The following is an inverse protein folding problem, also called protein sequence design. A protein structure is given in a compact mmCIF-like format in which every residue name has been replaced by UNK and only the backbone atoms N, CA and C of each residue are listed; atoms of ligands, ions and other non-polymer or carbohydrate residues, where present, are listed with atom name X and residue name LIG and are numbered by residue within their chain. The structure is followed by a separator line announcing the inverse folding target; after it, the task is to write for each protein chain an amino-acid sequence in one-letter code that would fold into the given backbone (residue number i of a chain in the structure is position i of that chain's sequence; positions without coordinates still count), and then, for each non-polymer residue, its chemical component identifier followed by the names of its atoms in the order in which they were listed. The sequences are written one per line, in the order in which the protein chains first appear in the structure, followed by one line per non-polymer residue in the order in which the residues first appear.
data_IF_300591701399
#
_entry.id   IF_300591701399
#
_cell.length_a   1.000
_cell.length_b   1.000
_cell.length_c   1.000
_cell.angle_alpha   90.00
_cell.angle_beta   90.00
_cell.angle_gamma   90.00
#
_symmetry.space_group_name_H-M   'P 1'
#
loop_
_entity.id
_entity.type
_entity.pdbx_description
1 polymer ?
#
# COMPACT_ATOMS: atom_id res chain seq x y z
N UNK A 1 -3.61 -8.92 29.11
CA UNK A 1 -2.22 -7.20 29.22
C UNK A 1 -2.95 -6.55 28.76
N UNK A 2 -3.26 -6.23 27.60
CA UNK A 2 -3.91 -4.96 27.10
C UNK A 2 -5.44 -4.96 27.87
N UNK A 3 -6.35 -5.76 28.31
CA UNK A 3 -7.46 -5.55 28.97
C UNK A 3 -6.99 -4.57 30.27
N UNK A 4 -5.72 -4.80 30.45
CA UNK A 4 -5.35 -4.54 32.05
C UNK A 4 -4.84 -2.75 31.85
N UNK A 5 -4.35 -2.70 30.90
CA UNK A 5 -3.72 -0.85 30.13
C UNK A 5 -4.92 -0.54 29.52
N UNK A 6 -5.00 0.55 30.48
CA UNK A 6 -6.64 1.49 30.24
C UNK A 6 -5.72 2.55 28.92
N UNK A 7 -4.58 2.20 28.43
CA UNK A 7 -4.36 3.26 27.78
C UNK A 7 -4.04 2.88 26.36
N UNK A 8 -4.60 1.76 25.77
CA UNK A 8 -3.33 0.97 24.79
C UNK A 8 -4.78 0.82 23.55
N UNK A 9 -3.97 1.51 21.92
CA UNK A 9 -5.27 1.27 21.22
C UNK A 9 -4.21 0.06 20.17
N UNK A 10 -4.90 -1.22 20.00
CA UNK A 10 -4.60 -2.07 19.45
C UNK A 10 -5.12 -1.77 17.78
N UNK A 11 -3.73 -1.54 16.93
CA UNK A 11 -3.55 -1.75 15.73
C UNK A 11 -3.72 -3.44 14.81
N UNK A 12 -4.88 -3.46 14.14
CA UNK A 12 -5.28 -5.10 13.03
C UNK A 12 -5.33 -4.50 11.81
N UNK A 13 -4.12 -4.86 11.26
CA UNK A 13 -3.57 -5.12 9.66
C UNK A 13 -4.68 -6.38 8.99
N UNK A 14 -5.23 -6.34 8.00
CA UNK A 14 -5.63 -7.45 7.64
C UNK A 14 -6.69 -7.85 8.77
N UNK A 15 -7.76 -6.62 9.27
CA UNK A 15 -8.33 -7.13 10.79
C UNK A 15 -9.83 -8.21 9.91
N UNK A 16 -9.78 -8.06 8.86
CA UNK A 16 -11.24 -9.56 7.90
C UNK A 16 -10.62 -10.81 7.86
N UNK A 17 -9.08 -11.21 8.40
CA UNK A 17 -9.15 -12.41 9.28
C UNK A 17 -8.92 -13.04 9.98
N UNK A 18 -9.07 -11.82 11.55
CA UNK A 18 -9.82 -12.27 12.23
C UNK A 18 -10.90 -12.59 12.63
N UNK A 19 -11.85 -11.88 11.57
CA UNK A 19 -13.27 -12.25 12.09
C UNK A 19 -14.04 -13.02 10.88
N UNK A 20 -12.91 -13.92 9.64
CA UNK A 20 -13.14 -14.63 8.98
C UNK A 20 -13.11 -15.82 9.78
N UNK A 21 -12.34 -16.13 11.20
CA UNK A 21 -11.55 -17.21 11.46
C UNK A 21 -13.12 -18.09 12.27
N UNK A 22 -14.32 -17.73 12.18
CA UNK A 22 -15.19 -18.55 12.84
C UNK A 22 -15.85 -19.23 12.05
N UNK A 23 -15.64 -19.65 11.04
CA UNK A 23 -16.08 -20.52 9.97
C UNK A 23 -15.66 -21.94 9.76
N UNK A 24 -14.11 -21.89 10.15
CA UNK A 24 -13.48 -23.59 9.40
C UNK A 24 -13.27 -24.62 11.20
N UNK A 25 -13.90 -25.82 11.52
CA UNK A 25 -13.70 -26.73 12.04
C UNK A 25 -12.24 -26.56 13.02
N UNK A 26 -12.03 -26.16 14.05
CA UNK A 26 -10.94 -26.17 15.04
C UNK A 26 -10.04 -24.96 14.56
N UNK A 27 -10.21 -24.07 14.09
CA UNK A 27 -9.82 -22.57 14.25
C UNK A 27 -10.63 -21.97 15.99
N UNK A 28 -9.88 -21.44 16.54
CA UNK A 28 -9.98 -20.59 17.23
C UNK A 28 -10.67 -19.33 16.93
N UNK A 29 -11.68 -19.15 16.78
CA UNK A 29 -12.76 -18.13 16.25
C UNK A 29 -12.30 -16.60 17.55
N UNK A 30 -11.42 -16.24 16.98
CA UNK A 30 -10.55 -15.11 17.82
C UNK A 30 -11.91 -13.51 17.39
N UNK A 31 -12.96 -13.72 16.17
CA UNK A 31 -14.25 -12.62 16.36
C UNK A 31 -15.11 -12.97 17.53
N UNK A 32 -14.75 -14.04 18.21
CA UNK A 32 -15.80 -14.33 19.19
C UNK A 32 -15.11 -13.80 20.71
N UNK A 33 -13.81 -13.98 20.77
CA UNK A 33 -12.97 -13.74 22.08
C UNK A 33 -13.21 -12.17 21.74
N UNK A 34 -13.16 -11.53 20.32
CA UNK A 34 -12.76 -9.75 20.75
C UNK A 34 -14.65 -9.46 20.89
N UNK A 35 -15.29 -9.44 19.85
CA UNK A 35 -16.62 -9.33 20.37
C UNK A 35 -17.24 -8.46 21.34
N UNK A 36 -17.02 -9.94 22.51
CA UNK A 36 -17.97 -9.07 24.00
C UNK A 36 -17.05 -8.30 24.79
N UNK A 37 -15.65 -7.49 24.23
CA UNK A 37 -14.62 -6.49 24.56
C UNK A 37 -15.05 -5.38 24.19
N UNK A 38 -14.92 -5.40 22.99
CA UNK A 38 -15.39 -4.60 21.78
C UNK A 38 -17.27 -3.88 22.49
N UNK A 39 -17.97 -4.89 22.62
CA UNK A 39 -19.11 -4.67 22.87
C UNK A 39 -19.07 -3.51 24.50
N UNK A 40 -18.22 -3.60 25.43
CA UNK A 40 -18.45 -3.47 26.50
C UNK A 40 -16.93 -2.45 26.32
N UNK A 41 -16.62 -1.82 25.49
CA UNK A 41 -15.66 -0.41 25.24
C UNK A 41 -14.43 -1.01 26.20
N UNK A 42 -13.78 -2.03 26.88
CA UNK A 42 -13.10 -2.64 27.49
C UNK A 42 -11.64 -2.35 26.78
N UNK A 43 -11.52 -2.47 24.96
CA UNK A 43 -10.14 -2.16 23.95
C UNK A 43 -10.92 -1.36 23.02
N UNK A 44 -9.83 -0.81 22.48
CA UNK A 44 -10.08 0.14 21.79
C UNK A 44 -8.94 -0.48 19.98
N UNK A 45 -9.83 -0.20 19.14
CA UNK A 45 -9.23 -1.18 17.76
C UNK A 45 -9.38 -0.26 16.41
N UNK A 46 -7.88 0.18 16.49
CA UNK A 46 -7.89 0.51 14.76
C UNK A 46 -8.07 -1.01 13.56
N UNK A 47 -8.42 -0.76 12.87
CA UNK A 47 -8.31 -1.92 11.95
C UNK A 47 -8.17 -1.82 10.60
N UNK A 48 -7.64 -2.26 9.73
CA UNK A 48 -7.27 -1.98 8.44
C UNK A 48 -7.89 -3.77 7.42
N UNK A 49 -8.33 -2.80 6.24
CA UNK A 49 -8.46 -4.19 4.94
C UNK A 49 -8.92 -3.25 3.96
N UNK A 50 -9.25 -4.05 3.18
CA UNK A 50 -9.80 -3.37 2.08
C UNK A 50 -11.31 -2.89 1.93
N UNK A 51 -11.66 -2.63 1.08
CA UNK A 51 -13.59 -2.05 0.48
C UNK A 51 -14.07 -3.56 0.35
N UNK A 52 -13.47 -4.39 -0.77
CA UNK A 52 -14.29 -5.54 -0.47
C UNK A 52 -14.07 -6.66 0.40
N UNK A 53 -13.29 -7.47 0.92
CA UNK A 53 -13.07 -7.73 2.41
C UNK A 53 -13.88 -7.34 3.53
N UNK A 54 -14.28 -5.86 3.82
CA UNK A 54 -14.85 -5.14 4.50
C UNK A 54 -16.16 -5.44 4.08
N UNK A 55 -16.59 -5.83 2.95
CA UNK A 55 -18.38 -5.74 2.37
C UNK A 55 -18.38 -7.09 2.82
N UNK A 56 -17.10 -8.08 2.14
CA UNK A 56 -17.80 -9.68 2.30
C UNK A 56 -18.12 -9.92 3.68
N UNK A 57 -17.36 -9.37 4.91
CA UNK A 57 -17.19 -9.82 6.36
C UNK A 57 -18.13 -8.99 7.22
N UNK A 58 -17.91 -7.75 7.32
CA UNK A 58 -18.33 -6.96 8.05
C UNK A 58 -20.04 -6.41 7.70
N UNK A 59 -20.47 -6.33 6.69
CA UNK A 59 -21.57 -5.98 6.32
C UNK A 59 -22.63 -6.91 6.55
N UNK A 60 -22.24 -8.16 6.87
CA UNK A 60 -22.62 -9.80 6.89
C UNK A 60 -22.78 -9.67 8.99
N UNK A 61 -22.05 -8.83 9.69
CA UNK A 61 -22.29 -9.22 10.81
C UNK A 61 -22.47 -7.67 11.66
N UNK A 62 -23.95 -7.68 11.71
CA UNK A 62 -24.68 -6.18 11.90
C UNK A 62 -24.01 -5.86 13.87
N UNK A 63 -23.98 -6.71 14.03
CA UNK A 63 -23.11 -6.12 15.51
C UNK A 63 -21.68 -5.60 15.51
N UNK A 64 -20.63 -6.35 14.44
CA UNK A 64 -19.28 -5.68 14.09
C UNK A 64 -19.59 -4.35 14.12
N UNK A 65 -20.36 -4.38 12.74
CA UNK A 65 -20.78 -2.85 11.70
C UNK A 65 -20.82 -1.86 12.63
N UNK A 66 -22.03 -1.94 13.98
CA UNK A 66 -22.39 -0.73 14.58
C UNK A 66 -21.13 -0.42 15.64
N UNK A 67 -20.29 -1.26 15.78
CA UNK A 67 -19.12 -0.64 16.47
C UNK A 67 -17.92 -0.05 16.08
N UNK A 68 -17.51 -0.33 14.44
CA UNK A 68 -16.53 0.50 13.68
C UNK A 68 -17.32 1.43 13.24
N UNK A 69 -16.53 2.70 13.00
CA UNK A 69 -16.84 3.52 12.08
C UNK A 69 -15.39 3.70 11.18
N UNK A 70 -16.13 3.55 9.68
CA UNK A 70 -15.25 3.24 8.57
C UNK A 70 -14.70 4.85 8.21
N UNK A 71 -13.13 5.01 7.93
CA UNK A 71 -12.38 5.86 7.50
C UNK A 71 -12.66 5.49 6.61
N UNK A 72 -12.43 5.72 5.46
CA UNK A 72 -12.07 5.37 3.78
C UNK A 72 -10.97 6.33 3.74
N UNK A 73 -9.89 5.72 3.07
CA UNK A 73 -8.66 5.99 2.76
C UNK A 73 -8.63 5.75 1.15
N UNK A 74 -8.55 7.06 0.17
CA UNK A 74 -8.70 6.89 -1.46
C UNK A 74 -7.01 6.85 -1.80
N UNK A 75 -7.19 6.38 -2.81
CA UNK A 75 -5.55 6.24 -3.44
C UNK A 75 -5.36 7.89 -3.82
N UNK A 76 -4.03 7.89 -3.52
CA UNK A 76 -3.22 9.45 -4.05
C UNK A 76 -3.30 9.80 -5.47
N UNK A 77 -3.53 11.06 -5.56
CA UNK A 77 -3.22 11.77 -6.89
C UNK A 77 -1.97 11.38 -7.61
N UNK A 78 -1.68 12.06 -8.88
CA UNK A 78 -0.76 11.51 -9.38
C UNK A 78 0.74 13.22 -8.83
N UNK A 79 0.08 14.30 -8.64
CA UNK A 79 0.50 14.98 -7.91
C UNK A 79 1.26 14.89 -6.35
N UNK A 80 0.12 14.50 -5.95
CA UNK A 80 0.65 14.02 -4.03
C UNK A 80 1.91 12.56 -4.14
N UNK A 81 1.56 11.60 -5.50
CA UNK A 81 2.39 10.73 -5.48
C UNK A 81 3.70 10.89 -6.01
N UNK A 82 4.10 12.77 -6.73
CA UNK A 82 5.17 13.09 -7.24
C UNK A 82 6.04 13.46 -5.80
N UNK A 83 4.93 13.92 -5.30
CA UNK A 83 5.59 14.81 -3.59
C UNK A 83 5.84 13.69 -2.86
N UNK A 84 5.55 12.64 -2.60
CA UNK A 84 5.46 11.75 -1.92
C UNK A 84 7.49 10.38 -2.79
N UNK A 85 7.20 10.79 -3.95
CA UNK A 85 8.64 10.54 -4.69
C UNK A 85 10.16 11.25 -4.21
N UNK A 86 9.69 12.93 -4.33
CA UNK A 86 10.32 13.80 -4.60
C UNK A 86 11.03 13.55 -2.98
N UNK A 87 10.10 13.21 -1.87
CA UNK A 87 10.76 12.47 -0.35
C UNK A 87 11.66 11.54 -0.37
N UNK A 88 11.11 10.32 -1.19
CA UNK A 88 11.50 9.10 -0.64
C UNK A 88 12.76 8.72 -1.84
N UNK A 89 12.93 9.76 -2.63
CA UNK A 89 14.35 9.07 -3.95
C UNK A 89 15.35 9.63 -3.50
N UNK A 90 15.88 10.63 -2.46
CA UNK A 90 16.89 10.99 -1.97
C UNK A 90 17.05 9.63 -0.84
N UNK A 91 16.44 9.30 -0.20
CA UNK A 91 16.53 8.19 0.80
C UNK A 91 16.83 6.73 -0.12
N UNK A 92 16.37 6.43 -1.04
CA UNK A 92 15.82 5.39 -1.22
C UNK A 92 17.82 5.43 -2.36
N UNK A 93 17.76 6.31 -2.83
CA UNK A 93 19.07 6.71 -3.77
C UNK A 93 20.29 6.78 -2.55
N UNK A 94 20.17 6.87 -1.46
CA UNK A 94 21.02 6.89 -0.07
C UNK A 94 21.58 5.21 0.33
N UNK A 95 20.11 4.49 0.38
CA UNK A 95 20.28 2.97 0.62
C UNK A 95 20.42 2.35 -0.42
N UNK A 96 20.45 2.60 -1.81
CA UNK A 96 21.03 1.83 -2.47
C UNK A 96 22.83 2.40 -3.18
N UNK A 97 23.34 3.48 -2.59
CA UNK A 97 24.33 3.97 -2.61
C UNK A 97 24.44 4.43 -4.21
N UNK A 98 23.67 4.78 -5.00
CA UNK A 98 23.13 5.71 -5.84
C UNK A 98 22.90 6.97 -6.72
N UNK A 99 23.13 7.18 -7.38
CA UNK A 99 22.12 8.57 -8.21
C UNK A 99 21.23 8.28 -8.56
N UNK A 100 20.22 9.66 -8.49
CA UNK A 100 18.86 9.26 -9.77
C UNK A 100 18.92 10.52 -10.28
N UNK A 101 19.16 10.40 -11.78
CA UNK A 101 18.99 11.98 -12.74
C UNK A 101 17.21 12.51 -12.31
N UNK A 102 17.68 14.00 -13.16
CA UNK A 102 16.69 14.81 -12.74
C UNK A 102 15.33 14.31 -13.60
N UNK A 103 13.51 14.34 -13.22
CA UNK A 103 12.96 13.85 -13.76
C UNK A 103 12.69 12.76 -13.55
N UNK A 104 13.10 11.84 -13.04
CA UNK A 104 12.51 10.52 -13.06
C UNK A 104 11.34 9.99 -11.91
N UNK A 105 11.18 11.10 -11.10
CA UNK A 105 10.01 11.32 -10.15
C UNK A 105 8.60 10.98 -11.15
N UNK A 106 8.38 12.16 -11.55
CA UNK A 106 7.47 12.47 -12.59
C UNK A 106 7.24 11.62 -13.80
N UNK A 107 8.54 10.99 -14.04
CA UNK A 107 8.37 9.76 -15.72
C UNK A 107 7.88 8.23 -14.55
N UNK A 108 8.49 7.87 -13.46
CA UNK A 108 7.59 7.16 -12.90
C UNK A 108 6.31 7.04 -12.47
N UNK A 109 5.68 8.36 -12.13
CA UNK A 109 4.41 8.80 -12.14
C UNK A 109 3.40 8.42 -13.23
N UNK A 110 3.85 8.96 -14.50
CA UNK A 110 3.72 9.32 -15.82
C UNK A 110 3.16 7.05 -16.09
N UNK A 111 4.68 6.69 -16.25
CA UNK A 111 4.42 5.63 -16.76
C UNK A 111 3.74 4.17 -15.65
N UNK A 112 3.33 4.46 -14.47
CA UNK A 112 2.82 3.84 -13.42
C UNK A 112 1.53 3.65 -13.43
N UNK A 113 0.34 5.33 -13.99
CA UNK A 113 -0.53 6.06 -14.41
C UNK A 113 -0.99 5.29 -15.84
N UNK A 114 -0.24 5.07 -16.89
CA UNK A 114 -0.33 4.83 -17.85
C UNK A 114 -0.55 3.34 -18.12
N UNK A 115 0.27 2.55 -17.57
CA UNK A 115 0.72 1.49 -17.89
C UNK A 115 0.04 0.41 -16.45
N UNK A 116 -0.04 1.13 -15.55
CA UNK A 116 -0.59 0.06 -14.41
C UNK A 116 -1.66 0.05 -13.90
N UNK A 117 -2.63 0.11 -14.39
CA UNK A 117 -3.97 0.33 -14.14
C UNK A 117 -4.54 -0.43 -13.27
N UNK A 118 -4.36 -1.48 -13.05
CA UNK A 118 -4.39 -2.26 -11.72
C UNK A 118 -4.04 -2.42 -10.31
N UNK A 119 -2.86 -1.61 -10.02
CA UNK A 119 -2.22 -0.75 -9.23
C UNK A 119 -2.50 0.85 -8.56
N UNK A 120 -2.57 0.30 -7.33
CA UNK A 120 -2.79 2.10 -6.55
C UNK A 120 -1.54 2.64 -6.53
N UNK A 121 -1.99 4.06 -6.46
CA UNK A 121 -1.21 4.93 -6.21
C UNK A 121 -0.91 4.98 -4.64
N UNK A 122 -0.26 5.60 -3.79
CA UNK A 122 1.77 5.72 -3.94
C UNK A 122 2.26 4.42 -4.59
N UNK A 123 2.15 3.43 -4.39
CA UNK A 123 2.60 2.20 -4.05
C UNK A 123 3.34 1.71 -5.24
N UNK A 124 2.26 1.79 -6.12
CA UNK A 124 3.23 1.11 -7.96
C UNK A 124 3.97 2.10 -8.35
N UNK A 125 4.27 3.46 -7.71
CA UNK A 125 5.30 3.79 -8.09
C UNK A 125 6.54 3.50 -6.96
N UNK A 126 5.75 3.69 -6.42
CA UNK A 126 7.02 3.37 -5.07
C UNK A 126 8.00 2.21 -5.57
N UNK A 127 7.15 1.29 -5.85
CA UNK A 127 7.82 -0.12 -6.33
C UNK A 127 8.23 -0.17 -7.45
N UNK A 128 8.03 0.93 -8.64
CA UNK A 128 9.02 1.18 -9.91
C UNK A 128 10.37 1.97 -9.13
N UNK A 129 10.17 2.76 -8.13
CA UNK A 129 11.62 3.82 -8.26
C UNK A 129 12.48 2.45 -7.54
N UNK A 130 11.98 1.71 -6.08
CA UNK A 130 12.73 0.57 -5.56
C UNK A 130 13.18 -0.38 -6.42
N UNK A 131 12.27 -0.91 -7.01
CA UNK A 131 13.01 -2.01 -8.54
C UNK A 131 13.57 -1.58 -9.21
N UNK A 132 13.84 -0.81 -9.67
CA UNK A 132 14.55 0.40 -10.49
C UNK A 132 16.00 0.23 -9.98
N UNK A 133 16.07 0.90 -8.70
CA UNK A 133 17.15 0.99 -7.89
C UNK A 133 17.72 -0.27 -7.92
N UNK A 134 16.82 -1.02 -7.30
CA UNK A 134 17.90 -2.89 -7.36
C UNK A 134 18.25 -2.94 -8.24
N UNK A 135 17.70 -2.90 -9.30
CA UNK A 135 18.21 -3.71 -10.70
C UNK A 135 19.51 -3.23 -11.07
N UNK A 136 19.25 -1.97 -11.40
CA UNK A 136 20.36 -1.00 -11.83
C UNK A 136 21.85 -1.56 -11.48
N UNK A 137 22.80 -2.08 -12.47
CA UNK A 137 24.31 -2.03 -11.50
C UNK A 137 25.28 -0.90 -11.87
N UNK A 138 24.43 0.09 -12.78
CA UNK A 138 25.21 1.58 -12.81
C UNK A 138 25.09 2.68 -11.46
N UNK A 139 25.69 3.52 -11.18
CA UNK A 139 25.74 4.13 -10.01
C UNK A 139 25.07 5.49 -10.49
N UNK A 140 24.27 5.53 -11.62
CA UNK A 140 23.22 6.32 -11.83
C UNK A 140 21.68 5.87 -12.27
N UNK A 141 20.39 5.93 -11.69
CA UNK A 141 19.69 5.86 -11.84
C UNK A 141 18.95 6.98 -13.09
N UNK A 142 18.55 6.18 -14.61
CA UNK A 142 18.23 7.12 -15.46
C UNK A 142 16.73 6.42 -16.53
N UNK A 143 16.23 7.08 -17.03
CA UNK A 143 15.18 6.79 -17.67
C UNK A 143 14.79 5.28 -18.30
N UNK A 144 16.28 4.93 -18.90
CA UNK A 144 16.58 3.76 -19.59
C UNK A 144 16.36 2.43 -18.37
N UNK A 145 17.10 2.68 -17.14
CA UNK A 145 16.56 1.73 -16.51
C UNK A 145 15.08 1.40 -15.80
N UNK A 146 14.51 2.15 -15.91
CA UNK A 146 12.99 2.42 -15.54
C UNK A 146 12.00 1.70 -16.62
N UNK A 147 12.37 1.78 -18.00
CA UNK A 147 12.34 1.35 -18.93
C UNK A 147 12.73 -0.38 -19.04
N UNK A 148 13.95 -0.53 -18.50
CA UNK A 148 14.74 -2.31 -18.43
C UNK A 148 13.28 -2.84 -17.25
N UNK A 149 13.44 -1.74 -15.72
CA UNK A 149 12.73 -2.23 -15.00
C UNK A 149 11.20 -2.91 -15.39
N UNK A 150 10.33 -1.76 -16.13
CA UNK A 150 8.93 -1.59 -16.81
C UNK A 150 8.99 -3.39 -17.65
N UNK A 151 9.74 -3.37 -18.40
CA UNK A 151 10.31 -4.19 -19.09
C UNK A 151 10.02 -6.13 -18.79
N UNK A 152 11.14 -5.78 -17.39
CA UNK A 152 11.50 -7.32 -16.71
C UNK A 152 10.24 -7.52 -15.49
N UNK A 153 9.72 -6.62 -14.98
CA UNK A 153 9.05 -7.36 -13.84
C UNK A 153 7.94 -6.94 -14.13
N UNK A 154 7.26 -5.54 -14.81
CA UNK A 154 5.71 -5.19 -15.10
C UNK A 154 5.00 -6.06 -16.50
N UNK A 155 6.61 -6.53 -17.57
CA UNK A 155 6.30 -6.92 -18.50
C UNK A 155 5.81 -6.00 -19.43
N UNK A 156 5.62 -4.60 -19.17
CA UNK A 156 5.43 -2.95 -20.56
C UNK A 156 6.70 -3.27 -21.07
N UNK A 157 6.87 -3.19 -22.28
CA UNK A 157 7.18 -2.51 -23.25
C UNK A 157 7.06 -0.88 -23.59
N UNK A 158 7.86 -0.07 -22.94
CA UNK A 158 7.69 1.52 -23.41
C UNK A 158 8.54 1.94 -24.60
N UNK A 159 7.54 2.19 -25.45
CA UNK A 159 7.95 2.39 -26.73
C UNK A 159 8.69 3.75 -26.96
N UNK A 160 9.71 3.71 -27.71
CA UNK A 160 10.54 4.48 -28.09
C UNK A 160 10.33 6.39 -27.81
N UNK A 161 8.68 6.37 -28.08
CA UNK A 161 8.35 7.77 -28.74
C UNK A 161 7.17 8.27 -27.40
N UNK A 162 8.32 7.65 -26.25
CA UNK A 162 7.73 8.24 -25.16
C UNK A 162 8.59 9.96 -24.92
N UNK A 163 7.92 10.94 -25.37
CA UNK A 163 8.27 12.24 -25.48
C UNK A 163 8.64 13.13 -24.34
N UNK A 164 10.35 12.82 -24.15
CA UNK A 164 10.67 13.59 -22.23
C UNK A 164 10.73 14.70 -22.81
N UNK A 165 10.48 15.94 -24.11
CA UNK A 165 10.48 16.87 -23.73
C UNK A 165 9.35 18.14 -22.74
N UNK A 166 8.52 17.12 -22.68
CA UNK A 166 7.48 17.64 -21.44
C UNK A 166 7.56 17.29 -20.13
N UNK A 167 8.90 16.48 -19.58
CA UNK A 167 9.03 16.27 -18.40
C UNK A 167 9.76 17.45 -18.08
#
# INVERSE_FOLDING_TARGET
KVIDEKNVILFIDEIHNIVKAGGAEGAIDCSNIIKPYLSRGEIQIIGATTYEEYEKVFSTDKALKRRFQIISIKENSREETLDILNVLIPIYAKYYGKNVSDGIGKFIVECADKHLPNLSFPDKAIDILDNSLALTKKDLLTFDEIKTCMKKIYHVDLDFNFNYANI
#
